data_IF_932239706866
#
_entry.id   IF_932239706866
#
_cell.length_a   1.000
_cell.length_b   1.000
_cell.length_c   1.000
_cell.angle_alpha   90.00
_cell.angle_beta   90.00
_cell.angle_gamma   90.00
#
_symmetry.space_group_name_H-M   'P 1'
#
loop_
_entity.id
_entity.type
_entity.pdbx_description
1 polymer ?
#
# COMPACT_ATOMS: atom_id res chain seq x y z
N UNK A 1 16.44 -12.55 -18.88
CA UNK A 1 14.83 -12.44 -19.26
C UNK A 1 14.30 -12.21 -17.98
N UNK A 2 14.04 -13.25 -17.26
CA UNK A 2 13.63 -13.89 -16.03
C UNK A 2 13.88 -12.96 -14.60
N UNK A 3 14.73 -11.89 -14.18
CA UNK A 3 14.93 -11.09 -13.86
C UNK A 3 14.69 -9.74 -14.26
N UNK A 4 14.84 -9.67 -15.19
CA UNK A 4 13.83 -8.32 -15.87
C UNK A 4 12.45 -8.19 -16.00
N UNK A 5 11.64 -9.17 -16.06
CA UNK A 5 10.60 -9.39 -15.78
C UNK A 5 9.65 -10.06 -14.19
N UNK A 6 10.86 -10.02 -13.20
CA UNK A 6 10.46 -9.66 -12.00
C UNK A 6 10.97 -8.31 -11.34
N UNK A 7 11.87 -7.74 -12.03
CA UNK A 7 11.89 -6.19 -11.68
C UNK A 7 10.71 -5.35 -12.09
N UNK A 8 10.28 -5.78 -13.07
CA UNK A 8 9.00 -5.26 -14.24
C UNK A 8 8.14 -5.65 -12.93
N UNK A 9 7.74 -6.80 -12.75
CA UNK A 9 6.80 -7.35 -11.83
C UNK A 9 6.68 -6.52 -10.15
N UNK A 10 7.77 -5.78 -10.02
CA UNK A 10 7.75 -4.50 -8.92
C UNK A 10 7.49 -3.70 -8.61
N UNK A 11 7.89 -2.74 -10.19
CA UNK A 11 6.75 -1.33 -10.60
C UNK A 11 5.76 -1.00 -9.85
N UNK A 12 4.20 -2.01 -9.93
CA UNK A 12 3.00 -1.83 -9.33
C UNK A 12 2.92 -1.70 -7.87
N UNK A 13 3.61 -2.68 -7.16
CA UNK A 13 3.31 -2.40 -5.78
C UNK A 13 4.23 -1.51 -5.19
N UNK A 14 5.58 -1.16 -5.73
CA UNK A 14 6.30 -0.06 -5.14
C UNK A 14 5.44 1.39 -5.65
N UNK A 15 5.17 1.59 -6.81
CA UNK A 15 4.51 2.66 -7.10
C UNK A 15 2.96 2.82 -6.13
N UNK A 16 2.32 1.77 -6.00
CA UNK A 16 1.14 1.85 -4.88
C UNK A 16 1.32 1.86 -3.37
N UNK A 17 2.42 1.42 -3.05
CA UNK A 17 2.86 1.56 -1.43
C UNK A 17 3.65 3.43 -1.60
N UNK A 18 4.15 3.96 -2.62
CA UNK A 18 4.37 5.35 -2.70
C UNK A 18 3.23 6.17 -2.42
N UNK A 19 2.54 5.51 -3.46
CA UNK A 19 1.27 6.73 -3.73
C UNK A 19 0.37 6.42 -2.17
N UNK A 20 0.23 5.32 -1.23
CA UNK A 20 -0.58 5.44 -0.28
C UNK A 20 0.57 6.36 1.15
N UNK A 21 1.53 6.23 0.88
CA UNK A 21 2.81 7.18 1.70
C UNK A 21 2.32 8.53 1.05
N UNK A 22 2.34 8.88 0.21
CA UNK A 22 2.09 10.31 -0.69
C UNK A 22 1.21 10.88 0.42
N UNK A 23 -0.30 10.03 0.11
CA UNK A 23 -1.64 10.70 0.90
C UNK A 23 -1.24 10.22 1.98
N UNK A 24 -1.22 9.35 2.55
CA UNK A 24 -1.03 9.62 4.06
C UNK A 24 -0.04 10.62 5.07
N UNK A 25 0.88 10.48 4.06
CA UNK A 25 1.60 11.49 5.10
C UNK A 25 1.78 13.04 4.54
N UNK A 26 1.25 13.27 3.00
CA UNK A 26 1.58 15.14 2.60
C UNK A 26 -0.23 15.54 2.52
N UNK A 27 -1.27 14.45 1.67
CA UNK A 27 -2.44 14.69 1.19
C UNK A 27 -3.32 15.29 2.41
N UNK A 28 -3.78 15.84 3.08
CA UNK A 28 -4.72 16.59 4.14
C UNK A 28 -6.23 15.27 4.28
N UNK A 29 -6.36 14.81 2.89
CA UNK A 29 -8.32 13.66 2.24
C UNK A 29 -7.60 12.65 3.18
N UNK A 30 -8.33 12.19 4.07
CA UNK A 30 -8.19 11.00 4.78
C UNK A 30 -9.19 9.99 3.98
N UNK A 31 -9.95 10.21 2.49
CA UNK A 31 -10.94 9.40 1.68
C UNK A 31 -10.46 9.62 0.58
N UNK A 32 -10.76 8.55 -0.76
CA UNK A 32 -10.75 7.76 -1.91
C UNK A 32 -11.77 7.19 -2.44
N UNK A 33 -12.05 8.11 -3.86
CA UNK A 33 -13.03 7.17 -4.41
C UNK A 33 -13.19 5.71 -4.77
N UNK A 34 -12.08 4.73 -4.14
CA UNK A 34 -11.70 3.31 -4.36
C UNK A 34 -11.88 2.94 -3.20
N UNK A 35 -12.48 1.21 -3.15
CA UNK A 35 -12.11 0.41 -1.96
C UNK A 35 -10.47 0.44 -1.77
N UNK A 36 -10.11 0.71 -0.62
CA UNK A 36 -8.24 0.54 -0.18
C UNK A 36 -7.65 -0.63 -0.08
N UNK A 37 -8.38 -1.42 0.25
CA UNK A 37 -8.14 -3.10 0.40
C UNK A 37 -7.71 -3.72 -1.18
N UNK A 38 -8.42 -3.07 -2.37
CA UNK A 38 -8.22 -3.70 -3.79
C UNK A 38 -6.73 -3.64 -3.78
N UNK A 39 -6.10 -2.47 -3.09
CA UNK A 39 -4.74 -2.17 -3.91
C UNK A 39 -3.79 -3.14 -3.08
N UNK A 40 -4.50 -4.36 -2.45
CA UNK A 40 -3.33 -5.11 -1.74
C UNK A 40 -3.41 -6.22 -2.59
N UNK A 41 -4.14 -6.28 -3.69
CA UNK A 41 -4.02 -6.78 -4.82
C UNK A 41 -2.43 -7.06 -5.98
N UNK A 42 -2.03 -5.13 -6.24
CA UNK A 42 -1.12 -5.41 -6.60
C UNK A 42 0.32 -6.27 -5.97
N UNK A 43 0.40 -6.28 -4.79
CA UNK A 43 1.40 -7.22 -3.67
C UNK A 43 1.58 -8.67 -4.29
N UNK A 44 0.68 -8.95 -5.15
CA UNK A 44 0.72 -10.46 -6.07
C UNK A 44 1.74 -10.39 -6.60
N UNK A 45 1.98 -9.22 -7.61
CA UNK A 45 2.52 -9.33 -8.47
C UNK A 45 4.56 -9.08 -7.89
N UNK A 46 4.43 -8.64 -6.90
CA UNK A 46 5.76 -8.91 -6.01
C UNK A 46 6.23 -10.38 -5.97
N UNK A 47 4.75 -11.38 -5.32
CA UNK A 47 5.08 -12.32 -5.00
C UNK A 47 5.33 -13.37 -5.98
N UNK A 48 4.80 -13.01 -7.05
CA UNK A 48 5.53 -13.62 -8.89
C UNK A 48 6.80 -13.44 -9.11
N UNK A 49 7.10 -12.24 -8.92
CA UNK A 49 8.61 -11.83 -8.86
C UNK A 49 9.55 -12.55 -7.78
N UNK A 50 9.16 -13.13 -6.83
CA UNK A 50 9.72 -14.01 -5.57
C UNK A 50 9.47 -15.47 -6.06
N UNK A 51 8.28 -15.57 -6.92
CA UNK A 51 8.78 -17.30 -7.62
C UNK A 51 9.49 -17.39 -8.37
N UNK A 52 9.59 -16.50 -9.19
CA UNK A 52 10.25 -16.62 -10.42
C UNK A 52 11.85 -16.27 -10.23
N UNK A 53 11.96 -15.51 -9.15
CA UNK A 53 13.82 -15.07 -8.79
C UNK A 53 14.44 -16.80 -8.02
N UNK A 54 15.85 -16.46 -8.56
CA UNK A 54 16.54 -17.15 -7.54
C UNK A 54 17.54 -16.83 -6.79
N UNK A 55 17.66 -15.83 -7.11
CA UNK A 55 18.51 -14.86 -5.97
C UNK A 55 18.08 -13.77 -5.17
N UNK A 56 19.01 -12.56 -4.54
CA UNK A 56 18.77 -11.65 -3.79
C UNK A 56 17.39 -11.02 -3.90
N UNK A 57 17.08 -10.95 -5.24
CA UNK A 57 16.14 -10.44 -6.02
C UNK A 57 14.42 -11.25 -5.35
N UNK A 58 14.73 -12.37 -4.87
CA UNK A 58 13.41 -12.77 -4.32
C UNK A 58 13.35 -12.54 -2.89
N UNK A 59 13.90 -11.88 -2.42
CA UNK A 59 13.67 -11.37 -0.81
C UNK A 59 13.51 -10.13 -0.98
N UNK A 60 14.23 -9.50 -1.37
CA UNK A 60 13.42 -7.83 -2.21
C UNK A 60 12.01 -8.04 -2.72
N UNK A 61 11.58 -8.94 -3.61
CA UNK A 61 10.42 -8.86 -3.99
C UNK A 61 9.59 -9.76 -2.61
N UNK A 62 9.60 -10.59 -1.97
CA UNK A 62 8.45 -10.62 -0.28
C UNK A 62 8.79 -9.58 0.24
N UNK A 63 10.01 -8.57 0.52
CA UNK A 63 9.99 -6.99 1.09
C UNK A 63 8.94 -6.30 0.60
N UNK A 64 8.93 -6.12 -0.66
CA UNK A 64 8.04 -5.02 -1.52
C UNK A 64 6.61 -5.59 -0.86
N UNK A 65 6.15 -6.77 -1.23
CA UNK A 65 4.93 -7.41 -1.20
C UNK A 65 4.98 -7.30 0.73
N UNK A 66 5.49 -7.89 1.28
CA UNK A 66 5.00 -6.93 2.57
C UNK A 66 4.89 -5.94 3.40
N UNK A 67 5.76 -5.04 2.51
CA UNK A 67 5.79 -3.22 2.84
C UNK A 67 4.55 -2.50 2.19
N UNK A 68 3.88 -3.32 0.88
CA UNK A 68 3.11 -2.69 0.24
C UNK A 68 1.79 -3.32 1.35
N UNK A 69 1.54 -4.78 1.86
CA UNK A 69 0.52 -4.89 2.33
C UNK A 69 0.42 -4.25 3.75
N UNK A 70 1.19 -4.04 4.90
CA UNK A 70 1.40 -3.87 5.98
C UNK A 70 1.39 -1.88 5.78
N UNK A 71 1.68 -1.46 4.44
CA UNK A 71 1.79 0.11 4.16
C UNK A 71 0.04 0.70 4.32
N UNK A 72 -0.43 -0.55 3.02
CA UNK A 72 -2.27 -0.05 2.95
C UNK A 72 -2.73 -0.57 3.98
N UNK A 73 -2.38 -1.60 5.04
CA UNK A 73 -3.54 -2.15 5.58
C UNK A 73 -2.85 -1.32 7.42
N UNK A 74 -1.88 -0.87 7.60
CA UNK A 74 -2.03 0.28 8.41
C UNK A 74 -2.84 1.65 8.08
N UNK A 75 -2.31 1.99 7.00
CA UNK A 75 -3.42 3.36 6.47
C UNK A 75 -5.02 3.33 6.36
N UNK A 76 -5.54 2.23 6.34
CA UNK A 76 -6.98 1.91 6.68
C UNK A 76 -7.02 1.60 7.75
N UNK A 77 -6.34 0.36 8.82
CA UNK A 77 -6.61 0.51 10.13
C UNK A 77 -6.27 1.86 10.92
N UNK A 78 -5.47 2.76 10.70
CA UNK A 78 -5.35 3.94 11.49
C UNK A 78 -6.02 5.40 10.62
N UNK A 79 -7.03 4.27 10.03
CA UNK A 79 -7.87 5.69 9.12
C UNK A 79 -7.49 7.13 8.41
N UNK A 80 -6.17 6.90 8.00
CA UNK A 80 -5.45 7.44 7.08
C UNK A 80 -5.84 7.54 5.16
N UNK A 81 -6.61 6.19 4.96
CA UNK A 81 -7.01 6.00 4.27
C UNK A 81 -8.19 4.86 3.89
N UNK A 82 -9.51 5.81 3.74
CA UNK A 82 -10.81 5.59 3.62
C UNK A 82 -11.51 5.45 2.10
N UNK A 83 -13.03 4.44 2.22
CA UNK A 83 -13.41 4.45 1.19
C UNK A 83 -14.18 5.26 1.02
N UNK A 84 -14.88 6.53 0.24
CA UNK A 84 -15.20 7.77 0.08
C UNK A 84 -16.57 7.52 1.21
N UNK A 85 -17.36 6.20 0.93
CA UNK A 85 -18.74 6.07 1.49
C UNK A 85 -18.40 6.01 2.58
N UNK A 86 -17.26 4.87 3.62
CA UNK A 86 -17.40 4.99 4.68
C UNK A 86 -16.59 6.40 5.62
N UNK A 87 -16.00 7.22 4.95
CA UNK A 87 -15.93 8.16 5.61
C UNK A 87 -17.20 8.94 5.57
N UNK A 88 -18.07 8.90 4.68
CA UNK A 88 -19.37 9.69 4.56
C UNK A 88 -20.20 9.21 6.16
N UNK A 89 -20.02 8.17 6.16
CA UNK A 89 -20.69 6.78 7.38
C UNK A 89 -19.99 7.30 8.64
N UNK A 90 -18.47 7.24 8.99
CA UNK A 90 -18.10 7.32 10.50
C UNK A 90 -18.26 9.20 10.09
N UNK A 91 -19.05 9.88 9.37
CA UNK A 91 -19.37 11.54 9.90
C UNK A 91 -18.53 12.58 9.50
N UNK A 92 -17.31 11.98 8.24
CA UNK A 92 -16.71 12.51 8.00
C UNK A 92 -15.17 13.20 8.65
N UNK A 93 -14.71 11.79 9.30
CA UNK A 93 -13.36 12.32 10.41
C UNK A 93 -12.66 12.79 9.91
N UNK A 94 -12.05 13.81 10.36
CA UNK A 94 -10.87 14.45 9.90
C UNK A 94 -9.41 13.45 9.88
N UNK A 95 -8.07 14.09 9.19
CA UNK A 95 -7.42 12.74 8.97
C UNK A 95 -6.64 12.89 10.55
N UNK A 96 -6.24 11.61 10.73
CA UNK A 96 -5.66 11.40 12.35
C UNK A 96 -4.45 12.51 12.32
N UNK A 97 -3.95 12.92 13.07
CA UNK A 97 -2.53 13.06 13.28
C UNK A 97 -1.36 12.46 13.64
N UNK A 98 -0.11 12.86 13.72
CA UNK A 98 0.79 11.72 13.68
C UNK A 98 1.19 11.37 15.37
N UNK A 99 0.54 12.84 16.00
CA UNK A 99 0.62 13.25 17.68
C UNK A 99 -0.28 11.91 18.40
N UNK A 100 -1.75 11.87 17.18
CA UNK A 100 -2.63 10.93 17.74
C UNK A 100 -2.44 9.49 17.77
N UNK A 101 -1.52 9.06 16.59
CA UNK A 101 -0.97 7.43 16.43
C UNK A 101 -0.35 6.64 17.04
N UNK A 102 0.77 8.10 17.94
CA UNK A 102 1.87 6.74 18.63
C UNK A 102 1.38 7.01 19.81
N UNK A 103 0.44 7.12 20.74
CA UNK A 103 -0.49 7.00 21.47
C UNK A 103 -1.25 6.08 21.86
#
# INVERSE_FOLDING_TARGET
>A
MKNAISVLLLIPPVMVTVWVLYRALWVPDNHTGFEPSLFMGVAVSSLIAAALSRSRLRWIALGVSLATVGVIAGAIHFNLLLQYEEWIRLGMPDKPSWAALGR
#
